data_IF_335988541464
#
_entry.id   IF_335988541464
#
_cell.length_a   1.000
_cell.length_b   1.000
_cell.length_c   1.000
_cell.angle_alpha   90.00
_cell.angle_beta   90.00
_cell.angle_gamma   90.00
#
_symmetry.space_group_name_H-M   'P 1'
#
loop_
_entity.id
_entity.type
_entity.pdbx_description
1 polymer ?
#
# COMPACT_ATOMS: atom_id res chain seq x y z
N UNK A 1 -8.07 -2.91 -48.56
CA UNK A 1 -8.13 -3.81 -47.03
C UNK A 1 -7.98 -2.73 -46.39
N UNK A 2 -9.01 -2.53 -45.58
CA UNK A 2 -9.44 -1.52 -44.53
C UNK A 2 -8.92 -1.82 -43.44
N UNK A 3 -7.80 -1.07 -42.80
CA UNK A 3 -7.06 -0.93 -41.50
C UNK A 3 -8.42 -0.59 -40.44
N UNK A 4 -8.69 -1.08 -40.13
CA UNK A 4 -9.49 -0.93 -38.95
C UNK A 4 -8.73 -0.54 -37.63
N UNK A 5 -8.87 1.47 -37.53
CA UNK A 5 -8.04 2.13 -36.72
C UNK A 5 -9.12 1.67 -35.42
N UNK A 6 -8.42 1.86 -34.33
CA UNK A 6 -8.84 1.56 -33.00
C UNK A 6 -10.74 2.37 -32.66
N UNK A 7 -11.47 2.38 -31.92
CA UNK A 7 -12.19 3.22 -31.76
C UNK A 7 -11.71 4.24 -31.00
N UNK A 8 -11.83 5.06 -30.90
CA UNK A 8 -11.37 6.25 -30.14
C UNK A 8 -12.03 6.91 -28.81
N UNK A 9 -13.04 5.69 -28.16
CA UNK A 9 -13.97 5.55 -26.49
C UNK A 9 -12.79 4.58 -26.46
N UNK A 10 -12.98 3.57 -26.92
CA UNK A 10 -11.84 2.38 -26.16
C UNK A 10 -10.50 3.05 -25.83
N UNK A 11 -9.54 3.86 -26.88
CA UNK A 11 -8.23 4.42 -26.15
C UNK A 11 -8.15 5.47 -25.23
N UNK A 12 -9.96 6.12 -25.31
CA UNK A 12 -9.53 6.71 -23.66
C UNK A 12 -10.47 6.19 -22.68
N UNK A 13 -10.64 4.87 -22.76
CA UNK A 13 -11.17 4.39 -21.36
C UNK A 13 -9.69 3.44 -20.97
N UNK A 14 -8.88 3.10 -21.91
CA UNK A 14 -7.77 2.12 -21.54
C UNK A 14 -6.79 3.49 -20.87
N UNK A 15 -6.72 4.76 -21.90
CA UNK A 15 -6.20 5.76 -20.58
C UNK A 15 -6.67 5.67 -19.20
N UNK A 16 -7.69 6.17 -19.02
CA UNK A 16 -8.46 6.09 -18.09
C UNK A 16 -8.14 4.85 -16.64
N UNK A 17 -8.37 4.21 -17.47
CA UNK A 17 -7.62 2.69 -16.46
C UNK A 17 -6.31 2.55 -16.52
N UNK A 18 -5.42 3.05 -17.06
CA UNK A 18 -3.79 2.75 -17.18
C UNK A 18 -3.56 3.93 -15.74
N UNK A 19 -4.27 5.37 -16.33
CA UNK A 19 -4.14 6.43 -14.86
C UNK A 19 -4.47 6.03 -13.30
N UNK A 20 -5.56 5.02 -13.62
CA UNK A 20 -6.13 4.64 -12.28
C UNK A 20 -5.44 3.19 -11.53
N UNK A 21 -4.81 2.60 -12.45
CA UNK A 21 -3.70 1.54 -11.97
C UNK A 21 -3.18 2.25 -11.03
N UNK A 22 -2.22 2.92 -11.99
CA UNK A 22 -0.71 4.07 -12.03
C UNK A 22 -0.89 4.75 -10.25
N UNK A 23 -2.56 5.29 -10.12
CA UNK A 23 -2.52 6.21 -9.39
C UNK A 23 -2.54 4.81 -7.73
N UNK A 24 -3.62 3.71 -8.00
CA UNK A 24 -3.32 2.91 -6.91
C UNK A 24 -2.28 2.34 -6.43
N UNK A 25 -1.39 2.04 -7.19
CA UNK A 25 0.01 1.80 -6.89
C UNK A 25 0.86 2.88 -6.34
N UNK A 26 0.89 3.90 -6.68
CA UNK A 26 1.39 4.76 -5.84
C UNK A 26 0.61 5.28 -4.84
N UNK A 27 -0.74 5.09 -4.62
CA UNK A 27 -0.73 5.14 -2.83
C UNK A 27 -0.62 3.87 -2.22
N UNK A 28 -0.35 2.62 -2.86
CA UNK A 28 0.16 1.91 -2.14
C UNK A 28 1.93 1.85 -2.04
N UNK A 29 2.36 2.58 -2.94
CA UNK A 29 3.89 3.37 -2.41
C UNK A 29 4.13 3.86 -1.02
N UNK A 30 3.13 4.69 -0.72
CA UNK A 30 2.94 5.68 -0.31
C UNK A 30 2.48 5.01 1.09
N UNK A 31 1.70 4.17 1.31
CA UNK A 31 1.40 3.54 2.38
C UNK A 31 2.41 2.97 2.82
N UNK A 32 2.92 1.54 2.11
CA UNK A 32 4.32 1.09 2.51
C UNK A 32 5.17 2.27 2.92
N UNK A 33 5.82 3.01 2.79
CA UNK A 33 6.45 4.41 3.56
C UNK A 33 6.11 4.55 4.57
N UNK A 34 4.90 5.05 4.79
CA UNK A 34 4.26 5.23 6.12
C UNK A 34 4.08 4.43 7.09
N UNK A 35 4.26 3.44 7.11
CA UNK A 35 3.51 2.29 7.67
C UNK A 35 5.33 1.86 7.85
N UNK A 36 6.08 1.55 7.28
CA UNK A 36 7.71 0.61 7.21
C UNK A 36 8.21 1.51 8.32
N UNK A 37 8.67 2.56 8.43
CA UNK A 37 9.46 3.72 9.54
C UNK A 37 8.89 5.36 9.69
N UNK A 38 9.65 5.53 10.85
CA UNK A 38 9.30 7.41 10.75
C UNK A 38 9.04 7.87 9.70
N UNK A 39 8.18 8.58 9.34
CA UNK A 39 8.68 9.28 7.91
C UNK A 39 9.18 10.48 7.37
N UNK A 40 10.19 10.31 6.79
CA UNK A 40 11.47 11.07 6.58
C UNK A 40 11.04 12.51 6.03
N UNK A 41 11.68 13.49 6.73
CA UNK A 41 11.48 15.23 6.13
C UNK A 41 11.21 15.25 4.77
N UNK A 42 12.26 14.68 3.86
CA UNK A 42 11.73 14.53 2.48
C UNK A 42 10.73 14.27 2.40
N UNK A 43 9.75 13.22 2.64
CA UNK A 43 8.90 12.35 2.24
C UNK A 43 7.45 13.35 2.93
N UNK A 44 7.42 13.66 4.34
CA UNK A 44 6.73 14.51 4.86
C UNK A 44 6.41 16.13 4.10
N UNK A 45 8.13 16.53 3.50
CA UNK A 45 7.84 18.19 2.45
C UNK A 45 6.76 17.18 1.71
N UNK A 46 7.36 16.89 0.47
CA UNK A 46 6.21 16.08 -0.39
C UNK A 46 4.88 16.45 0.06
N UNK A 47 4.53 15.04 1.24
CA UNK A 47 3.17 15.52 1.21
C UNK A 47 2.42 17.13 1.58
N UNK A 48 3.10 17.68 2.51
CA UNK A 48 2.66 19.35 2.21
C UNK A 48 2.31 19.84 1.46
N UNK A 49 3.02 19.62 0.49
CA UNK A 49 2.70 20.15 -0.88
C UNK A 49 2.06 19.92 -2.01
N UNK A 50 1.49 18.19 -1.70
CA UNK A 50 0.89 17.61 -2.24
C UNK A 50 -0.60 18.48 -2.59
N UNK A 51 -1.07 18.36 -3.86
CA UNK A 51 -2.33 19.05 -4.23
C UNK A 51 -3.60 18.30 -3.80
N UNK A 52 -4.45 19.36 -2.80
CA UNK A 52 -5.85 18.35 -2.42
C UNK A 52 -6.74 18.27 -3.19
N UNK A 53 -7.01 19.02 -4.30
CA UNK A 53 -8.13 18.79 -5.16
C UNK A 53 -8.32 17.56 -6.11
N UNK A 54 -9.31 16.57 -5.90
CA UNK A 54 -9.20 15.63 -6.47
C UNK A 54 -9.61 15.89 -8.38
N UNK A 55 -9.35 15.09 -8.92
CA UNK A 55 -9.33 15.29 -10.34
C UNK A 55 -10.78 15.24 -10.87
N UNK A 56 -11.35 14.57 -9.75
CA UNK A 56 -12.61 13.78 -9.98
C UNK A 56 -13.63 14.59 -8.24
N UNK A 57 -14.89 15.56 -8.31
CA UNK A 57 -15.39 15.69 -6.80
C UNK A 57 -15.95 14.07 -6.36
N UNK A 58 -15.68 13.87 -5.17
CA UNK A 58 -16.38 12.88 -4.40
C UNK A 58 -15.92 11.60 -4.51
N UNK A 59 -14.78 11.35 -5.18
CA UNK A 59 -13.91 10.32 -5.31
C UNK A 59 -13.98 9.60 -3.81
N UNK A 60 -13.53 8.45 -3.45
CA UNK A 60 -13.81 7.86 -1.28
C UNK A 60 -12.19 8.15 -0.76
N UNK A 61 -11.18 8.76 -1.81
CA UNK A 61 -10.00 8.80 -1.09
C UNK A 61 -10.17 10.78 -1.16
N UNK A 62 -11.12 11.46 -1.48
CA UNK A 62 -10.89 13.04 -1.80
C UNK A 62 -10.45 13.47 -0.57
N UNK A 63 -11.45 12.88 0.22
CA UNK A 63 -11.47 13.31 2.20
C UNK A 63 -10.46 12.96 2.62
N UNK A 64 -10.12 11.64 3.11
CA UNK A 64 -9.21 11.32 4.01
C UNK A 64 -7.75 11.73 3.41
N UNK A 65 -7.12 11.97 2.01
CA UNK A 65 -6.43 12.76 1.78
C UNK A 65 -5.86 14.22 1.73
N UNK A 66 -6.99 14.99 1.83
CA UNK A 66 -7.69 16.03 2.50
C UNK A 66 -6.70 16.32 4.00
N UNK A 67 -7.29 15.31 5.03
CA UNK A 67 -6.70 15.30 6.28
C UNK A 67 -5.49 14.46 6.45
N UNK A 68 -4.86 13.73 5.78
CA UNK A 68 -3.58 13.72 5.30
C UNK A 68 -2.76 14.64 5.39
N UNK A 69 -2.59 15.27 4.17
CA UNK A 69 -2.38 16.84 4.08
C UNK A 69 -2.19 17.41 5.13
N UNK A 70 -3.71 17.79 5.86
CA UNK A 70 -4.03 18.84 6.66
C UNK A 70 -2.86 18.52 7.84
N UNK A 71 -2.96 17.31 8.44
CA UNK A 71 -2.17 16.43 9.45
C UNK A 71 -0.91 16.71 9.43
N UNK A 72 -0.22 16.59 7.89
CA UNK A 72 1.16 16.93 7.73
C UNK A 72 1.41 18.42 7.86
N UNK A 73 0.69 19.30 7.46
CA UNK A 73 0.83 20.34 7.16
C UNK A 73 1.05 20.75 8.95
N UNK A 74 -0.22 20.80 9.80
CA UNK A 74 -0.40 21.18 10.96
C UNK A 74 1.05 20.67 11.67
N UNK A 75 1.23 19.62 11.78
CA UNK A 75 2.09 19.05 12.90
C UNK A 75 4.13 19.19 12.23
N UNK A 76 4.82 18.94 13.18
CA UNK A 76 6.16 19.88 12.57
C UNK A 76 7.13 17.92 12.66
N UNK A 77 7.81 17.60 11.72
CA UNK A 77 8.57 16.38 11.43
C UNK A 77 8.93 15.71 12.94
N UNK A 78 9.46 16.40 14.09
CA UNK A 78 9.45 15.63 15.33
C UNK A 78 8.43 14.87 16.00
N UNK A 79 7.38 15.74 16.04
CA UNK A 79 5.71 15.36 16.07
C UNK A 79 5.85 13.95 15.64
N UNK A 80 5.60 14.02 14.24
CA UNK A 80 5.04 13.18 13.57
C UNK A 80 5.62 11.77 13.89
N UNK A 81 7.34 12.01 14.02
CA UNK A 81 8.46 11.12 14.01
C UNK A 81 7.96 10.19 15.44
N UNK A 82 7.74 11.02 16.27
CA UNK A 82 7.63 10.65 18.22
C UNK A 82 6.43 9.86 17.95
N UNK A 83 5.10 10.27 16.93
CA UNK A 83 3.86 9.88 17.05
C UNK A 83 4.10 8.29 16.30
N UNK A 84 4.71 8.45 15.65
CA UNK A 84 5.13 6.60 15.00
C UNK A 84 6.02 6.15 15.85
N UNK A 85 6.97 6.53 16.25
CA UNK A 85 7.35 5.58 17.03
C UNK A 85 6.33 5.19 18.66
N UNK A 86 5.58 6.03 19.52
CA UNK A 86 4.77 5.81 19.74
C UNK A 86 3.83 4.38 19.76
N UNK A 87 3.14 4.77 18.65
CA UNK A 87 2.10 4.17 17.85
C UNK A 87 2.83 2.53 17.24
N UNK A 88 3.69 2.72 16.92
CA UNK A 88 4.14 1.24 16.32
C UNK A 88 5.82 0.72 16.64
N UNK A 89 6.54 1.52 17.35
CA UNK A 89 8.08 1.13 18.20
C UNK A 89 8.13 0.79 19.28
N UNK A 90 8.94 1.59 20.36
CA UNK A 90 9.06 1.11 21.44
C UNK A 90 9.50 -0.01 22.34
N UNK A 91 10.10 0.51 23.54
CA UNK A 91 10.85 -0.97 24.03
C UNK A 91 9.55 -1.34 24.68
N UNK A 92 8.71 -2.55 24.06
CA UNK A 92 7.94 -3.70 24.48
C UNK A 92 6.48 -3.80 23.79
N UNK A 93 5.34 -3.58 24.35
CA UNK A 93 4.22 -3.55 23.27
C UNK A 93 3.79 -2.82 22.63
N UNK A 94 3.92 -2.31 21.29
CA UNK A 94 3.12 -1.70 20.37
C UNK A 94 1.95 -1.35 20.71
N UNK A 95 1.10 -0.18 20.51
CA UNK A 95 0.10 0.30 20.55
C UNK A 95 -0.77 -0.21 19.71
N UNK A 96 0.04 -0.06 18.04
CA UNK A 96 -0.56 -1.02 17.15
C UNK A 96 0.53 -2.23 16.38
N UNK A 97 0.12 -3.22 16.33
CA UNK A 97 0.97 -4.26 15.59
C UNK A 97 1.17 -3.88 13.74
N UNK A 98 1.79 -4.15 13.20
CA UNK A 98 1.80 -3.76 12.18
C UNK A 98 1.78 -5.33 11.22
N UNK A 99 1.37 -6.01 11.78
CA UNK A 99 1.59 -7.67 11.41
C UNK A 99 0.20 -8.58 11.55
N UNK A 100 0.15 -9.06 10.02
CA UNK A 100 -1.35 -9.80 10.13
C UNK A 100 -1.58 -10.84 11.05
N UNK A 101 0.14 -11.83 11.32
CA UNK A 101 -0.19 -12.94 11.88
C UNK A 101 -0.60 -12.43 13.18
N UNK A 102 -0.55 -11.28 14.18
CA UNK A 102 -1.15 -10.68 15.24
C UNK A 102 -2.49 -10.99 14.92
N UNK A 103 -3.29 -10.06 14.19
CA UNK A 103 -4.34 -9.90 14.30
C UNK A 103 -4.92 -11.69 13.17
N UNK A 104 -4.24 -12.19 12.76
CA UNK A 104 -4.71 -13.71 12.62
C UNK A 104 -5.27 -14.53 13.72
N UNK A 105 -3.59 -14.94 14.71
CA UNK A 105 -3.83 -15.75 15.25
C UNK A 105 -3.76 -15.34 16.85
N UNK A 106 -3.53 -14.47 17.16
CA UNK A 106 -3.14 -13.38 18.42
C UNK A 106 -1.87 -13.30 18.25
N UNK A 107 -0.90 -14.13 17.37
CA UNK A 107 1.03 -14.12 17.67
C UNK A 107 1.55 -13.79 16.44
N UNK A 108 2.73 -13.11 16.67
CA UNK A 108 3.67 -13.02 15.41
C UNK A 108 4.36 -14.34 15.05
N UNK A 109 4.50 -14.11 13.86
CA UNK A 109 5.35 -15.40 13.07
C UNK A 109 4.81 -16.73 12.86
N UNK A 110 3.26 -17.08 13.10
CA UNK A 110 2.45 -17.66 13.10
C UNK A 110 2.26 -18.54 11.77
N UNK A 111 1.12 -19.41 11.31
CA UNK A 111 0.42 -20.05 10.27
C UNK A 111 0.29 -19.21 9.41
N UNK A 112 -0.67 -17.66 9.67
CA UNK A 112 -0.90 -17.11 8.39
C UNK A 112 0.53 -16.86 7.41
N UNK A 113 1.75 -16.43 8.34
CA UNK A 113 2.79 -15.84 7.50
C UNK A 113 3.49 -16.64 6.73
N UNK A 114 3.31 -18.55 7.04
CA UNK A 114 3.76 -19.50 6.33
C UNK A 114 3.30 -19.84 4.96
N UNK A 115 1.48 -19.70 5.41
CA UNK A 115 1.06 -19.70 3.85
C UNK A 115 1.38 -18.17 3.40
N UNK A 116 1.47 -17.25 3.50
CA UNK A 116 1.82 -15.97 2.85
C UNK A 116 3.05 -16.27 2.29
N UNK A 117 4.20 -16.56 2.79
CA UNK A 117 5.60 -17.04 2.32
C UNK A 117 5.55 -18.36 0.93
N UNK A 118 4.68 -19.11 1.48
CA UNK A 118 4.05 -20.12 0.39
C UNK A 118 3.16 -18.96 -1.36
N UNK A 119 2.17 -18.74 -1.02
CA UNK A 119 1.92 -17.41 -1.70
C UNK A 119 2.48 -16.96 -3.07
N UNK A 120 3.78 -15.91 -1.92
CA UNK A 120 4.81 -14.73 -2.35
C UNK A 120 5.71 -15.80 -3.20
N UNK A 121 5.85 -16.93 -2.60
CA UNK A 121 6.99 -17.90 -4.12
C UNK A 121 6.36 -18.42 -5.09
N UNK A 122 4.88 -18.87 -4.64
CA UNK A 122 4.55 -19.16 -6.41
C UNK A 122 4.25 -17.78 -7.26
N UNK A 123 4.59 -16.80 -7.08
CA UNK A 123 4.27 -15.49 -7.61
C UNK A 123 5.86 -14.67 -7.98
N UNK A 124 6.84 -15.14 -7.65
CA UNK A 124 8.53 -15.25 -8.00
C UNK A 124 9.02 -14.41 -7.03
N UNK A 125 8.46 -13.80 -5.90
CA UNK A 125 8.82 -12.49 -4.91
C UNK A 125 9.71 -14.23 -3.76
N UNK A 126 10.68 -13.03 -3.48
CA UNK A 126 11.13 -13.60 -2.50
C UNK A 126 11.45 -13.09 -1.68
N UNK A 127 12.23 -12.99 -0.54
CA UNK A 127 12.30 -12.19 0.72
C UNK A 127 13.37 -11.12 0.59
N UNK A 128 13.28 -9.81 0.42
CA UNK A 128 14.33 -8.63 0.24
C UNK A 128 14.78 -8.98 1.46
N UNK A 129 16.16 -9.51 1.35
CA UNK A 129 17.41 -9.44 2.58
C UNK A 129 17.17 -8.08 3.37
N UNK A 130 16.98 -6.85 2.54
CA UNK A 130 17.15 -5.16 2.96
C UNK A 130 15.96 -5.26 3.81
N UNK A 131 14.77 -5.79 4.15
CA UNK A 131 13.91 -5.26 4.89
C UNK A 131 14.24 -6.50 6.10
N UNK A 132 14.02 -5.70 7.46
CA UNK A 132 13.76 -6.41 8.77
C UNK A 132 13.10 -7.16 9.39
N UNK A 133 11.93 -6.34 8.79
CA UNK A 133 10.47 -7.19 9.36
C UNK A 133 10.12 -8.47 8.33
N UNK A 134 9.03 -9.19 8.84
CA UNK A 134 8.65 -10.43 7.99
C UNK A 134 7.74 -9.75 6.99
N UNK A 135 7.30 -10.80 6.07
CA UNK A 135 6.59 -10.69 5.08
C UNK A 135 5.26 -10.22 5.19
N UNK A 136 4.79 -10.51 6.49
CA UNK A 136 3.12 -10.05 7.07
C UNK A 136 3.03 -8.83 7.72
N UNK A 137 4.22 -8.21 7.37
CA UNK A 137 4.39 -6.34 7.63
C UNK A 137 3.77 -6.07 6.90
N UNK A 138 2.15 -4.94 7.06
CA UNK A 138 1.36 -3.86 6.37
C UNK A 138 2.21 -2.81 5.19
N UNK A 139 3.28 -2.53 5.77
CA UNK A 139 4.41 -1.87 4.07
C UNK A 139 4.54 -3.27 3.03
N UNK A 140 4.91 -4.69 3.54
CA UNK A 140 5.44 -5.42 2.92
C UNK A 140 4.30 -5.84 1.60
N UNK A 141 3.04 -5.97 2.59
CA UNK A 141 1.95 -6.49 1.73
C UNK A 141 1.48 -5.36 0.92
N UNK A 142 1.91 -3.75 1.12
CA UNK A 142 1.64 -2.49 0.44
C UNK A 142 2.67 -2.65 -1.12
N UNK A 143 3.90 -3.14 -0.68
CA UNK A 143 4.77 -3.04 -1.84
C UNK A 143 4.13 -4.77 -3.04
N UNK A 144 3.76 -5.02 -2.27
CA UNK A 144 3.38 -6.76 -3.10
C UNK A 144 2.14 -6.47 -3.66
N UNK A 145 1.33 -5.44 -3.20
CA UNK A 145 0.00 -4.40 -3.77
C UNK A 145 0.72 -4.20 -5.18
N UNK A 146 1.52 -2.96 -4.94
CA UNK A 146 2.50 -2.05 -5.77
C UNK A 146 3.00 -3.04 -6.79
N UNK A 147 3.47 -3.97 -6.93
CA UNK A 147 3.61 -4.76 -7.94
C UNK A 147 2.77 -5.47 -8.69
N UNK A 148 2.02 -5.84 -7.80
CA UNK A 148 0.77 -6.76 -8.85
C UNK A 148 0.10 -5.82 -9.32
N UNK A 149 0.27 -4.52 -9.00
CA UNK A 149 -0.82 -3.47 -9.97
C UNK A 149 0.05 -3.00 -11.04
N UNK A 150 1.47 -2.55 -11.43
CA UNK A 150 2.04 -1.97 -12.03
C UNK A 150 3.82 -2.54 -12.53
N UNK A 151 3.52 -3.61 -12.22
CA UNK A 151 5.07 -4.74 -12.25
C UNK A 151 4.50 -4.95 -13.91
N UNK A 152 5.88 -5.04 -14.45
CA UNK A 152 5.50 -5.49 -16.10
C UNK A 152 5.38 -6.76 -16.73
N UNK A 153 5.55 -8.07 -15.61
CA UNK A 153 4.95 -9.10 -15.89
C UNK A 153 3.30 -9.46 -15.63
N UNK A 154 2.66 -9.43 -16.74
CA UNK A 154 1.38 -9.83 -17.05
C UNK A 154 0.74 -10.88 -16.67
N UNK A 155 1.94 -11.76 -16.42
CA UNK A 155 1.39 -13.16 -15.66
C UNK A 155 0.99 -12.91 -14.29
N UNK A 156 1.89 -12.55 -13.71
CA UNK A 156 1.37 -12.09 -12.15
C UNK A 156 0.94 -10.79 -11.94
N UNK A 157 1.15 -9.84 -12.87
CA UNK A 157 0.79 -8.14 -12.60
C UNK A 157 -0.62 -8.08 -13.39
N UNK A 158 -1.59 -8.98 -12.77
CA UNK A 158 -2.74 -8.63 -13.36
C UNK A 158 -4.50 -8.57 -12.23
N UNK A 159 -5.52 -7.85 -12.52
CA UNK A 159 -6.51 -7.97 -11.59
C UNK A 159 -6.93 -9.13 -10.79
N UNK A 160 -7.22 -10.10 -11.44
CA UNK A 160 -6.94 -11.49 -10.83
C UNK A 160 -6.44 -11.73 -9.57
N UNK A 161 -4.73 -11.67 -9.49
CA UNK A 161 -3.73 -11.59 -8.64
C UNK A 161 -3.88 -11.00 -7.37
N UNK A 162 -3.78 -9.51 -8.00
CA UNK A 162 -4.18 -8.86 -7.16
C UNK A 162 -5.66 -8.64 -6.36
N UNK A 163 -6.53 -8.91 -6.65
CA UNK A 163 -7.69 -9.36 -6.29
C UNK A 163 -7.66 -10.93 -5.26
N UNK A 164 -6.76 -11.63 -5.61
CA UNK A 164 -6.85 -13.15 -4.84
C UNK A 164 -5.43 -12.60 -3.74
N UNK A 165 -4.84 -11.89 -3.92
CA UNK A 165 -3.72 -11.51 -2.69
C UNK A 165 -4.35 -10.50 -1.83
N UNK A 166 -5.10 -9.31 -2.50
CA UNK A 166 -5.82 -8.22 -1.39
C UNK A 166 -6.94 -9.27 -0.37
N UNK A 167 -7.49 -9.92 -1.05
CA UNK A 167 -8.43 -10.93 -0.25
C UNK A 167 -7.86 -11.32 0.88
N UNK A 168 -7.09 -12.77 0.81
CA UNK A 168 -6.45 -13.27 1.39
C UNK A 168 -5.51 -13.21 2.18
N UNK A 169 -4.78 -12.10 2.23
CA UNK A 169 -3.64 -11.32 2.93
C UNK A 169 -3.53 -10.03 3.50
N UNK A 170 -4.55 -9.31 2.88
CA UNK A 170 -4.99 -7.79 3.43
C UNK A 170 -6.54 -7.20 4.27
N UNK A 171 -6.96 -8.11 3.17
CA UNK A 171 -8.41 -7.62 3.72
C UNK A 171 -8.95 -8.43 4.75
N UNK A 172 -8.50 -9.94 5.79
CA UNK A 172 -9.11 -10.25 6.87
C UNK A 172 -8.65 -9.56 7.92
N UNK A 173 -7.86 -8.56 8.16
CA UNK A 173 -7.05 -7.86 9.41
C UNK A 173 -7.03 -6.37 9.51
N UNK A 174 -6.95 -5.66 7.93
CA UNK A 174 -6.41 -4.82 8.20
C UNK A 174 -7.49 -3.62 8.53
N UNK A 175 -8.88 -3.94 8.39
CA UNK A 175 -10.01 -3.02 9.46
C UNK A 175 -9.98 -2.94 10.94
N UNK A 176 -8.75 -4.03 11.55
CA UNK A 176 -8.81 -4.62 12.85
C UNK A 176 -7.22 -3.48 12.98
N UNK A 177 -6.25 -3.57 12.51
CA UNK A 177 -5.28 -3.18 12.31
C UNK A 177 -5.78 -1.21 12.55
N UNK A 178 -6.35 -0.30 11.77
CA UNK A 178 -6.78 0.92 11.78
C UNK A 178 -8.31 0.89 12.71
#
# INVERSE_FOLDING_TARGET
MNANLPDSTALGAVSSALDEETARAEIYGLLSQLFYAPPTSELLAQIRVAATEAPAAGGFLEEPWRELVAAARELGDPAIQDEYIALFGGVGKPEIYLYGSHYLSGFLNEKPLARLRTDLAALGLARNDAMSETEDHIAYLCEVMRYLIAGDDAAVSNLAKQRDFFVVHVLPWSARMC
#
